data_IF_980435363300
#
_entry.id   IF_980435363300
#
_cell.length_a   1.000
_cell.length_b   1.000
_cell.length_c   1.000
_cell.angle_alpha   90.00
_cell.angle_beta   90.00
_cell.angle_gamma   90.00
#
_symmetry.space_group_name_H-M   'P 1'
#
loop_
_entity.id
_entity.type
_entity.pdbx_description
1 polymer ?
#
# COMPACT_ATOMS: atom_id res chain seq x y z
N UNK A 1 35.95 -19.09 -25.45
CA UNK A 1 36.49 -18.43 -24.18
C UNK A 1 35.04 -19.13 -23.02
N UNK A 2 35.50 -20.30 -22.24
CA UNK A 2 34.24 -20.97 -21.63
C UNK A 2 33.94 -20.67 -20.58
N UNK A 3 32.67 -20.10 -20.96
CA UNK A 3 31.48 -19.71 -19.94
C UNK A 3 31.86 -20.21 -18.39
N UNK A 4 32.35 -18.82 -17.67
CA UNK A 4 32.62 -19.48 -16.10
C UNK A 4 31.39 -19.43 -15.39
N UNK A 5 30.78 -20.93 -15.08
CA UNK A 5 29.62 -21.00 -14.20
C UNK A 5 29.61 -20.25 -12.92
N UNK A 6 28.88 -19.26 -12.76
CA UNK A 6 28.35 -18.75 -11.51
C UNK A 6 27.62 -19.62 -10.70
N UNK A 7 28.74 -19.80 -9.67
CA UNK A 7 27.97 -20.55 -8.58
C UNK A 7 26.88 -19.78 -7.34
N UNK A 8 25.56 -20.43 -6.96
CA UNK A 8 24.74 -19.81 -6.62
C UNK A 8 24.63 -20.50 -5.65
N UNK A 9 24.31 -19.53 -4.14
CA UNK A 9 23.60 -19.95 -3.00
C UNK A 9 22.21 -20.36 -3.02
N UNK A 10 21.68 -21.58 -2.28
CA UNK A 10 20.35 -21.99 -2.31
C UNK A 10 20.08 -22.18 -0.77
N UNK A 11 19.11 -21.23 -0.29
CA UNK A 11 18.96 -21.51 1.20
C UNK A 11 17.38 -21.45 1.05
N UNK A 12 17.09 -22.75 1.78
CA UNK A 12 15.90 -23.31 1.85
C UNK A 12 15.06 -23.10 3.23
N UNK A 13 14.10 -22.41 2.96
CA UNK A 13 12.88 -22.06 4.58
C UNK A 13 11.86 -23.65 4.07
N UNK A 14 12.12 -23.69 5.60
CA UNK A 14 10.58 -24.93 6.00
C UNK A 14 9.80 -24.38 6.58
N UNK A 15 9.23 -24.15 6.72
CA UNK A 15 7.75 -23.83 7.81
C UNK A 15 6.48 -25.23 8.03
N UNK A 16 6.49 -25.14 8.90
CA UNK A 16 5.11 -26.00 9.27
C UNK A 16 3.94 -25.42 8.95
N UNK A 17 3.05 -26.24 8.57
CA UNK A 17 1.80 -25.59 7.97
C UNK A 17 0.88 -25.65 9.04
N UNK A 18 0.16 -24.90 9.03
CA UNK A 18 -0.96 -24.08 10.24
C UNK A 18 -2.14 -24.70 10.01
N UNK A 19 -2.61 -25.07 8.85
CA UNK A 19 -3.88 -25.50 8.46
C UNK A 19 -4.22 -27.05 8.94
N UNK A 20 -5.05 -27.31 9.44
CA UNK A 20 -4.92 -28.34 10.08
C UNK A 20 -5.76 -29.31 8.94
N UNK A 21 -5.56 -29.30 7.11
CA UNK A 21 -5.88 -30.04 6.25
C UNK A 21 -4.54 -30.56 6.20
N UNK A 22 -4.71 -31.73 6.45
CA UNK A 22 -3.07 -32.80 6.14
C UNK A 22 -3.93 -33.48 4.35
N UNK A 23 -3.14 -32.77 3.07
CA UNK A 23 -3.55 -33.82 1.90
C UNK A 23 -2.69 -34.95 2.03
N UNK A 24 -3.66 -35.71 1.58
CA UNK A 24 -3.09 -36.97 1.93
C UNK A 24 -1.21 -37.16 0.83
N UNK A 25 -1.31 -36.08 -0.08
CA UNK A 25 0.13 -36.25 -0.98
C UNK A 25 0.77 -34.92 -0.43
N UNK A 26 0.58 -34.00 0.09
CA UNK A 26 1.38 -32.65 0.82
C UNK A 26 1.58 -32.85 2.54
N UNK A 27 3.13 -33.23 2.60
CA UNK A 27 3.26 -33.47 4.03
C UNK A 27 3.27 -32.17 4.87
N UNK A 28 3.92 -32.23 6.12
CA UNK A 28 3.56 -31.88 7.31
C UNK A 28 4.27 -30.20 7.07
N UNK A 29 5.47 -30.00 6.31
CA UNK A 29 5.91 -28.90 6.07
C UNK A 29 5.53 -28.03 4.74
N UNK A 30 5.75 -27.02 4.65
CA UNK A 30 6.12 -25.91 3.30
C UNK A 30 7.58 -26.09 3.47
N UNK A 31 8.20 -25.48 2.19
CA UNK A 31 9.46 -25.44 1.63
C UNK A 31 9.56 -24.81 0.76
N UNK A 32 10.31 -23.10 0.87
CA UNK A 32 10.12 -22.12 -0.05
C UNK A 32 12.28 -22.09 -0.39
N UNK A 33 12.45 -22.15 -1.68
CA UNK A 33 13.83 -21.87 -1.76
C UNK A 33 14.32 -20.57 -2.18
N UNK A 34 14.89 -20.08 -2.20
CA UNK A 34 15.48 -18.67 -2.45
C UNK A 34 17.01 -19.00 -2.90
N UNK A 35 17.21 -18.55 -4.30
CA UNK A 35 18.54 -18.47 -5.10
C UNK A 35 19.59 -17.17 -4.65
N UNK A 36 20.25 -17.11 -4.17
CA UNK A 36 21.51 -15.64 -4.12
C UNK A 36 22.64 -15.98 -4.65
N UNK A 37 23.48 -14.61 -4.65
CA UNK A 37 24.36 -14.54 -5.16
C UNK A 37 25.66 -14.26 -4.06
N UNK A 38 24.25 -13.64 -2.54
CA UNK A 38 25.08 -13.33 -1.65
C UNK A 38 25.68 -14.83 -0.59
N UNK A 39 26.97 -15.05 -0.53
CA UNK A 39 27.56 -15.78 0.54
C UNK A 39 28.22 -15.64 1.76
N UNK A 40 27.79 -14.02 2.14
CA UNK A 40 28.59 -13.11 3.05
C UNK A 40 27.26 -13.03 4.13
N UNK A 41 25.95 -13.06 3.76
CA UNK A 41 24.97 -12.93 5.03
C UNK A 41 24.62 -14.48 5.09
N UNK A 42 23.98 -14.15 6.10
CA UNK A 42 23.09 -15.22 7.29
C UNK A 42 22.03 -16.10 6.53
N UNK A 43 22.09 -16.94 6.40
CA UNK A 43 20.68 -17.52 5.98
C UNK A 43 18.84 -16.89 6.58
N UNK A 44 19.53 -16.01 7.66
CA UNK A 44 18.17 -15.08 8.10
C UNK A 44 17.94 -14.42 7.72
N UNK A 45 19.16 -12.87 7.38
CA UNK A 45 19.18 -11.87 6.59
C UNK A 45 18.42 -12.26 5.17
N UNK A 46 18.65 -13.30 4.81
CA UNK A 46 19.00 -13.80 3.32
C UNK A 46 17.27 -13.69 3.09
N UNK A 47 16.94 -14.56 3.91
CA UNK A 47 14.93 -14.41 3.73
C UNK A 47 14.16 -13.43 4.69
N UNK A 48 14.93 -12.44 5.91
CA UNK A 48 14.61 -11.19 6.07
C UNK A 48 14.43 -10.79 4.81
N UNK A 49 15.44 -10.18 3.65
CA UNK A 49 15.58 -9.35 2.62
C UNK A 49 14.46 -10.06 1.62
N UNK A 50 14.57 -11.02 0.80
CA UNK A 50 13.68 -11.44 0.50
C UNK A 50 11.88 -11.59 1.18
N UNK A 51 11.74 -11.44 2.15
CA UNK A 51 10.29 -11.31 2.58
C UNK A 51 9.91 -9.41 2.41
N UNK A 52 10.90 -8.83 2.33
CA UNK A 52 10.88 -6.93 2.11
C UNK A 52 10.41 -6.98 0.76
N UNK A 53 10.52 -8.26 -0.45
CA UNK A 53 10.20 -8.17 -1.98
C UNK A 53 8.42 -8.21 -1.91
N UNK A 54 7.98 -8.88 -0.82
CA UNK A 54 6.53 -8.54 -0.76
C UNK A 54 6.27 -7.52 -0.21
N UNK A 55 6.51 -6.46 0.28
CA UNK A 55 6.60 -5.23 0.56
C UNK A 55 5.79 -4.44 -0.76
N UNK A 56 6.66 -4.39 -1.52
CA UNK A 56 6.88 -3.65 -2.84
C UNK A 56 5.84 -4.49 -4.10
N UNK A 57 5.33 -5.69 -4.13
CA UNK A 57 3.96 -5.88 -4.64
C UNK A 57 2.89 -6.12 -3.72
N UNK A 58 3.15 -5.59 -2.89
CA UNK A 58 1.65 -4.92 -1.99
C UNK A 58 1.66 -3.40 -2.52
N UNK A 59 2.80 -2.55 -3.01
CA UNK A 59 2.43 -1.19 -2.94
C UNK A 59 1.68 -1.38 -4.42
N UNK A 60 2.04 -2.20 -5.51
CA UNK A 60 1.90 -1.96 -6.84
C UNK A 60 -0.06 -2.75 -6.53
N UNK A 61 -0.15 -3.68 -5.94
CA UNK A 61 -1.36 -3.91 -5.66
C UNK A 61 -2.08 -3.20 -5.14
N UNK A 62 -1.38 -2.47 -4.63
CA UNK A 62 -2.50 -1.33 -3.70
C UNK A 62 -2.60 0.16 -4.90
N UNK A 63 -1.59 0.20 -5.21
CA UNK A 63 -1.64 1.12 -6.60
C UNK A 63 -2.90 0.17 -7.75
N UNK A 64 -2.63 -0.71 -8.45
CA UNK A 64 -3.23 -1.15 -8.82
C UNK A 64 -4.78 -1.21 -9.05
N UNK A 65 -5.22 -0.99 -8.01
CA UNK A 65 -6.71 -1.56 -7.38
C UNK A 65 -7.18 -0.04 -6.66
N UNK A 66 -6.22 1.26 -6.31
CA UNK A 66 -6.77 1.76 -5.62
C UNK A 66 -6.07 3.18 -6.77
N UNK A 67 -5.55 3.12 -7.44
CA UNK A 67 -5.17 4.44 -8.61
C UNK A 67 -5.43 4.14 -9.55
N UNK A 68 -5.49 2.49 -9.80
CA UNK A 68 -5.90 2.26 -11.64
C UNK A 68 -4.42 2.58 -12.74
N UNK A 69 -3.91 1.91 -11.94
CA UNK A 69 -2.44 1.74 -12.81
C UNK A 69 -2.70 0.14 -13.82
N UNK A 70 -3.28 -0.05 -12.99
CA UNK A 70 -3.75 -1.70 -14.60
C UNK A 70 -4.43 -1.33 -15.15
N UNK A 71 -4.63 0.12 -16.07
CA UNK A 71 -5.81 0.55 -16.80
C UNK A 71 -5.32 2.11 -17.04
N UNK A 72 -4.49 2.50 -17.95
CA UNK A 72 -3.80 3.83 -18.18
C UNK A 72 -4.85 4.15 -18.92
N UNK A 73 -5.15 5.42 -18.62
CA UNK A 73 -6.17 6.04 -19.25
C UNK A 73 -5.92 7.11 -20.59
N UNK A 74 -4.97 6.70 -21.53
CA UNK A 74 -4.35 6.88 -22.69
C UNK A 74 -3.37 5.82 -23.59
N UNK A 75 -3.25 6.11 -24.76
CA UNK A 75 -2.98 5.26 -25.44
C UNK A 75 -1.17 5.76 -25.58
N UNK A 76 -0.94 6.99 -25.40
CA UNK A 76 0.22 7.55 -25.33
C UNK A 76 1.45 7.64 -24.12
N UNK A 77 2.41 7.08 -24.14
CA UNK A 77 3.16 6.99 -22.78
C UNK A 77 3.83 8.29 -22.38
N UNK A 78 3.59 9.48 -22.73
CA UNK A 78 3.97 10.83 -22.04
C UNK A 78 2.74 10.90 -20.95
N UNK A 79 1.53 10.92 -21.02
CA UNK A 79 0.49 11.33 -20.50
C UNK A 79 0.44 9.83 -19.61
N UNK A 80 0.39 8.82 -19.91
CA UNK A 80 0.90 7.61 -18.89
C UNK A 80 1.59 7.85 -17.54
N UNK A 81 2.73 8.62 -18.07
CA UNK A 81 3.60 8.84 -17.33
C UNK A 81 3.88 9.67 -16.14
N UNK A 82 2.91 11.33 -16.57
CA UNK A 82 2.05 12.09 -15.77
C UNK A 82 1.49 11.70 -14.88
N UNK A 83 0.26 10.55 -15.63
CA UNK A 83 -0.75 10.16 -14.55
C UNK A 83 0.04 9.19 -13.86
N UNK A 84 0.84 8.39 -13.92
CA UNK A 84 1.49 7.64 -12.86
C UNK A 84 2.42 8.61 -12.05
N UNK A 85 3.07 9.05 -12.18
CA UNK A 85 4.02 10.34 -11.08
C UNK A 85 2.77 11.09 -10.53
N UNK A 86 1.58 11.58 -10.50
CA UNK A 86 0.39 12.34 -10.36
C UNK A 86 0.02 11.12 -8.64
N UNK A 87 -0.30 10.44 -9.57
CA UNK A 87 -0.90 9.41 -8.76
C UNK A 87 -0.05 8.46 -7.72
N UNK A 88 0.94 8.13 -8.22
CA UNK A 88 2.39 7.91 -7.01
C UNK A 88 2.18 9.34 -5.93
N UNK A 89 2.20 10.44 -6.29
CA UNK A 89 2.12 11.88 -5.18
C UNK A 89 1.00 11.66 -4.32
N UNK A 90 0.00 11.57 -5.50
CA UNK A 90 -1.48 11.13 -4.30
C UNK A 90 -1.46 10.35 -3.09
N UNK A 91 -1.28 9.37 -4.21
CA UNK A 91 -0.77 7.98 -2.88
C UNK A 91 0.21 8.15 -1.17
N UNK A 92 0.52 9.00 -1.86
CA UNK A 92 2.38 9.22 -0.60
C UNK A 92 1.10 10.48 0.06
N UNK A 93 0.76 11.26 -0.41
CA UNK A 93 -0.42 12.68 0.31
C UNK A 93 -1.27 12.04 1.20
N UNK A 94 -1.88 10.47 0.55
CA UNK A 94 -3.25 9.57 0.93
C UNK A 94 -2.54 9.42 2.83
N UNK A 95 -1.11 8.64 2.02
CA UNK A 95 -0.68 7.52 3.39
C UNK A 95 0.14 8.84 4.68
N UNK A 96 0.00 9.79 4.25
CA UNK A 96 0.70 11.07 4.98
C UNK A 96 -0.46 11.63 6.15
N UNK A 97 -1.63 11.81 5.16
CA UNK A 97 -3.05 12.29 5.75
C UNK A 97 -3.41 10.75 7.02
N UNK A 98 -3.36 9.47 6.58
CA UNK A 98 -3.46 8.78 7.53
C UNK A 98 -2.99 8.70 8.71
N UNK A 99 -1.87 8.69 8.37
CA UNK A 99 -0.62 8.81 9.40
C UNK A 99 -0.65 9.41 10.47
N UNK A 100 -1.97 10.64 10.56
CA UNK A 100 -1.96 11.85 10.66
C UNK A 100 -3.68 11.81 11.57
N UNK A 101 -3.87 11.18 10.88
CA UNK A 101 -6.11 11.49 11.12
C UNK A 101 -5.64 10.34 11.99
N UNK A 102 -6.84 10.47 12.87
CA UNK A 102 -7.28 9.59 14.02
C UNK A 102 -8.98 8.73 12.92
N UNK A 103 -8.23 7.79 12.25
CA UNK A 103 -8.59 6.79 11.54
C UNK A 103 -9.52 6.41 11.99
N UNK A 104 -9.97 5.83 13.47
CA UNK A 104 -10.70 5.24 14.29
C UNK A 104 -12.31 5.97 14.18
N UNK A 105 -12.03 7.16 14.18
CA UNK A 105 -13.69 8.33 14.30
C UNK A 105 -13.88 8.71 13.16
N UNK A 106 -13.64 7.67 12.07
CA UNK A 106 -14.13 7.80 10.71
C UNK A 106 -14.41 6.45 9.98
N UNK A 107 -14.42 5.32 10.88
CA UNK A 107 -14.24 3.90 10.72
C UNK A 107 -13.39 3.46 9.75
N UNK A 108 -11.92 4.25 9.77
CA UNK A 108 -11.19 3.70 8.71
C UNK A 108 -10.09 2.80 9.86
N UNK A 109 -9.35 2.41 8.60
CA UNK A 109 -7.84 2.02 9.48
C UNK A 109 -6.84 2.05 8.65
N UNK A 110 -5.95 2.23 9.40
CA UNK A 110 -4.85 2.27 8.50
C UNK A 110 -4.10 1.59 7.65
N UNK A 111 -4.51 0.54 6.93
CA UNK A 111 -4.81 -0.79 5.98
C UNK A 111 -5.93 -0.18 5.01
N UNK A 112 -6.50 0.57 5.54
CA UNK A 112 -7.66 0.61 4.35
C UNK A 112 -7.13 1.26 2.96
N UNK A 113 -7.80 0.73 1.78
CA UNK A 113 -7.37 1.32 1.09
C UNK A 113 -7.87 2.63 0.02
N UNK A 114 -7.28 3.77 -0.69
CA UNK A 114 -7.79 5.04 -0.98
C UNK A 114 -9.22 5.48 -1.06
N UNK A 115 -10.08 4.06 -2.03
CA UNK A 115 -11.48 4.02 -1.87
C UNK A 115 -12.17 4.29 -0.58
N UNK A 116 -11.59 3.56 0.12
CA UNK A 116 -12.81 3.69 1.69
C UNK A 116 -12.23 4.44 2.17
N UNK A 117 -11.04 5.64 2.13
CA UNK A 117 -10.66 6.81 2.30
C UNK A 117 -12.09 7.89 2.01
N UNK A 118 -11.93 7.66 0.50
CA UNK A 118 -12.66 8.80 -0.26
C UNK A 118 -14.30 8.32 -0.10
N UNK A 119 -14.45 7.19 0.30
CA UNK A 119 -16.19 7.15 1.08
C UNK A 119 -16.88 7.80 1.94
N UNK A 120 -15.85 7.16 3.01
CA UNK A 120 -15.97 7.27 4.31
C UNK A 120 -15.56 8.73 4.94
N UNK A 121 -14.63 9.48 4.19
CA UNK A 121 -13.94 10.61 4.46
C UNK A 121 -14.11 11.68 3.91
N UNK A 122 -13.50 11.99 2.39
CA UNK A 122 -13.91 12.79 1.26
C UNK A 122 -15.57 12.50 1.25
N UNK A 123 -16.29 11.45 0.54
CA UNK A 123 -17.58 11.94 0.15
C UNK A 123 -18.66 12.32 0.89
N UNK A 124 -18.46 13.40 1.31
CA UNK A 124 -19.45 14.28 2.60
C UNK A 124 -20.12 14.98 1.76
N UNK A 125 -21.50 15.19 2.10
CA UNK A 125 -22.34 16.22 1.63
C UNK A 125 -21.85 17.63 1.48
N UNK A 126 -21.34 19.25 1.11
CA UNK A 126 -20.36 20.08 1.67
C UNK A 126 -20.94 21.21 0.61
N UNK A 127 -21.22 22.30 1.09
CA UNK A 127 -21.73 23.79 0.20
C UNK A 127 -20.65 24.42 0.86
N UNK A 128 -20.10 25.53 -0.81
CA UNK A 128 -18.91 26.54 -0.43
C UNK A 128 -20.28 27.61 -0.37
N UNK A 129 -19.79 28.57 0.73
CA UNK A 129 -20.98 29.60 1.20
C UNK A 129 -19.92 31.41 1.22
N UNK A 130 -20.39 31.98 0.61
CA UNK A 130 -19.64 33.16 0.55
C UNK A 130 -20.46 34.37 1.30
N UNK A 131 -19.59 34.57 2.66
CA UNK A 131 -20.78 35.56 3.75
C UNK A 131 -19.46 36.94 3.94
N UNK A 132 -19.80 38.05 3.17
CA UNK A 132 -19.37 39.43 3.20
C UNK A 132 -17.91 39.00 2.32
N UNK A 133 -16.98 38.92 3.48
CA UNK A 133 -15.44 38.71 2.50
C UNK A 133 -14.72 37.53 3.02
N UNK A 134 -15.84 36.11 3.43
CA UNK A 134 -15.36 34.91 3.67
C UNK A 134 -15.66 33.82 2.63
N UNK A 135 -15.31 32.87 2.48
CA UNK A 135 -15.53 31.95 2.07
C UNK A 135 -15.35 30.64 3.09
N UNK A 136 -16.83 30.25 3.51
CA UNK A 136 -17.48 29.18 4.33
C UNK A 136 -17.58 27.97 3.84
N UNK A 137 -16.60 26.88 4.15
CA UNK A 137 -17.17 25.37 3.96
C UNK A 137 -17.75 25.32 4.78
N UNK A 138 -18.89 24.86 4.78
CA UNK A 138 -20.23 23.99 5.46
C UNK A 138 -20.47 22.43 5.11
N UNK A 139 -19.95 21.81 6.17
CA UNK A 139 -20.13 19.98 6.22
C UNK A 139 -21.19 19.56 6.70
N UNK A 140 -21.93 18.67 5.61
CA UNK A 140 -23.19 18.32 6.02
C UNK A 140 -23.25 17.34 6.85
N UNK A 141 -22.52 16.58 8.04
CA UNK A 141 -22.34 15.48 8.60
C UNK A 141 -22.69 15.50 10.23
N UNK A 142 -23.20 14.34 10.65
CA UNK A 142 -23.05 13.98 12.32
C UNK A 142 -22.11 13.72 12.77
N UNK A 143 -20.86 13.67 12.23
CA UNK A 143 -19.51 13.35 12.51
C UNK A 143 -19.30 14.24 13.19
N UNK A 144 -19.01 14.91 14.44
CA UNK A 144 -18.66 16.16 15.11
C UNK A 144 -16.66 16.07 14.61
N UNK A 145 -16.33 14.89 14.67
CA UNK A 145 -14.90 14.89 14.72
C UNK A 145 -14.19 15.33 13.53
N UNK A 146 -14.96 15.93 12.07
CA UNK A 146 -14.63 16.71 11.01
C UNK A 146 -14.20 18.07 11.83
N UNK A 147 -14.16 18.70 12.70
CA UNK A 147 -13.98 20.05 13.17
C UNK A 147 -12.89 19.87 13.93
N UNK A 148 -12.23 18.48 14.55
CA UNK A 148 -11.26 18.17 15.09
C UNK A 148 -9.66 18.59 13.90
N UNK A 149 -9.97 17.55 12.49
CA UNK A 149 -9.67 17.90 11.79
C UNK A 149 -8.78 18.66 11.00
N UNK A 150 -9.90 19.68 11.11
CA UNK A 150 -9.56 20.98 10.97
C UNK A 150 -8.65 22.29 12.19
N UNK A 151 -8.74 20.89 12.70
CA UNK A 151 -7.62 21.91 13.82
C UNK A 151 -6.28 21.08 14.00
N UNK A 152 -6.11 20.34 13.38
CA UNK A 152 -5.01 19.50 13.14
C UNK A 152 -4.27 19.99 12.44
N UNK A 153 -2.70 20.18 12.97
CA UNK A 153 -1.44 20.82 12.61
C UNK A 153 -0.70 19.68 11.32
N UNK A 154 -0.85 19.87 10.74
CA UNK A 154 -0.38 18.55 9.36
C UNK A 154 1.18 19.14 8.94
N UNK A 155 1.76 20.02 9.69
CA UNK A 155 3.04 20.06 9.46
C UNK A 155 3.27 21.46 8.32
#
# INVERSE_FOLDING_TARGET
MPEKWKAYRLVIKRQKRIDGELDLWEGEYTYRCILTNDYESSEKEIVKFYNLRGGKERIFNDTNNGFGWNRFPKSFMGENTEFLLLTALIRNFYKFIMGRLDAKKFELKATNRIKAFVFRFISVPAKWVKTSRQHVLNIYTCNNAYAEVFQTDFG
#
